data_IF_323590654843
#
_entry.id   IF_323590654843
#
_cell.length_a   1.000
_cell.length_b   1.000
_cell.length_c   1.000
_cell.angle_alpha   90.00
_cell.angle_beta   90.00
_cell.angle_gamma   90.00
#
_symmetry.space_group_name_H-M   'P 1'
#
loop_
_entity.id
_entity.type
_entity.pdbx_description
1 polymer ?
#
# COMPACT_ATOMS: atom_id res chain seq x y z
N UNK A 1 23.70 2.81 -2.43
CA UNK A 1 22.67 3.87 -3.24
C UNK A 1 22.84 4.79 -1.83
N UNK A 2 23.10 5.91 -2.58
CA UNK A 2 22.56 6.87 -1.39
C UNK A 2 21.28 6.95 -1.05
N UNK A 3 21.23 7.81 0.65
CA UNK A 3 19.87 7.69 0.92
C UNK A 3 18.83 8.13 0.09
N UNK A 4 18.79 10.00 -0.51
CA UNK A 4 18.36 10.53 -1.72
C UNK A 4 17.64 9.15 -2.62
N UNK A 5 18.92 8.82 -2.96
CA UNK A 5 18.08 7.63 -4.17
C UNK A 5 17.27 6.57 -4.11
N UNK A 6 17.17 6.02 -2.25
CA UNK A 6 16.59 5.25 -2.43
C UNK A 6 15.03 5.44 -2.23
N UNK A 7 15.24 6.48 -1.18
CA UNK A 7 13.84 8.29 -0.86
C UNK A 7 13.50 7.99 -2.09
N UNK A 8 14.04 8.50 -3.13
CA UNK A 8 13.64 8.40 -4.77
C UNK A 8 12.87 7.03 -5.04
N UNK A 9 13.61 6.16 -5.16
CA UNK A 9 12.82 4.92 -5.55
C UNK A 9 11.72 4.53 -4.66
N UNK A 10 11.66 4.59 -3.31
CA UNK A 10 10.45 4.14 -2.96
C UNK A 10 9.60 5.35 -3.39
N UNK A 11 9.70 6.62 -3.15
CA UNK A 11 8.70 7.46 -3.72
C UNK A 11 8.12 6.73 -5.20
N UNK A 12 8.96 6.28 -5.70
CA UNK A 12 8.38 6.35 -7.59
C UNK A 12 7.94 5.06 -7.42
N UNK A 13 8.50 3.73 -6.71
CA UNK A 13 7.37 2.65 -6.57
C UNK A 13 6.41 3.15 -5.70
N UNK A 14 6.40 3.69 -4.79
CA UNK A 14 4.83 3.67 -3.95
C UNK A 14 3.81 4.30 -5.21
N UNK A 15 4.18 5.44 -6.25
CA UNK A 15 3.45 5.99 -7.00
C UNK A 15 2.53 5.27 -8.05
N UNK A 16 3.77 4.23 -8.59
CA UNK A 16 3.75 3.02 -9.37
C UNK A 16 2.64 2.20 -9.44
N UNK A 17 2.77 1.41 -7.89
CA UNK A 17 1.88 1.13 -7.49
C UNK A 17 0.46 0.88 -7.37
N UNK A 18 -0.01 2.83 -7.02
CA UNK A 18 -1.13 2.91 -7.36
C UNK A 18 -1.46 3.60 -8.27
N UNK A 19 -0.47 4.08 -9.37
CA UNK A 19 -0.93 4.26 -10.94
C UNK A 19 -1.64 2.98 -11.22
N UNK A 20 -0.68 1.80 -11.08
CA UNK A 20 -0.95 0.81 -11.50
C UNK A 20 -2.69 0.06 -11.37
N UNK A 21 -2.84 0.10 -10.07
CA UNK A 21 -4.08 0.00 -9.37
C UNK A 21 -5.63 0.86 -9.79
N UNK A 22 -5.22 2.24 -10.47
CA UNK A 22 -6.27 3.52 -10.76
C UNK A 22 -6.31 2.97 -12.12
N UNK A 23 -4.93 2.27 -13.18
CA UNK A 23 -5.05 1.83 -14.06
C UNK A 23 -6.18 0.62 -14.25
N UNK A 24 -6.03 -0.59 -13.46
CA UNK A 24 -6.49 -1.70 -13.11
C UNK A 24 -8.00 -1.08 -13.14
N UNK A 25 -8.64 -0.24 -12.34
CA UNK A 25 -9.29 0.73 -11.92
C UNK A 25 -10.63 1.24 -13.73
N UNK A 26 -9.61 2.05 -13.47
CA UNK A 26 -10.39 2.91 -14.84
C UNK A 26 -10.09 2.67 -16.56
N UNK A 27 -8.92 1.52 -16.51
CA UNK A 27 -8.48 1.21 -17.69
C UNK A 27 -8.99 -0.11 -17.87
N UNK A 28 -9.21 -1.32 -16.71
CA UNK A 28 -9.53 -2.25 -16.91
C UNK A 28 -11.24 -2.57 -16.22
N UNK A 29 -11.75 -1.42 -15.63
CA UNK A 29 -12.91 -1.75 -15.27
C UNK A 29 -13.12 -2.67 -14.01
N UNK A 30 -12.06 -2.96 -13.31
CA UNK A 30 -11.76 -3.47 -12.21
C UNK A 30 -12.73 -2.97 -11.20
N UNK A 31 -13.70 -3.35 -9.92
CA UNK A 31 -14.07 -2.43 -9.04
C UNK A 31 -13.64 -2.75 -8.18
N UNK A 32 -12.91 -1.92 -7.59
CA UNK A 32 -12.21 -2.00 -6.02
C UNK A 32 -12.95 -2.32 -5.00
N UNK A 33 -12.74 -3.07 -3.95
CA UNK A 33 -13.62 -3.76 -3.01
C UNK A 33 -13.10 -2.16 -1.55
N UNK A 34 -14.04 -2.57 -0.54
CA UNK A 34 -13.59 -1.48 0.21
C UNK A 34 -12.08 -1.67 0.82
N UNK A 35 -11.66 -3.12 0.94
CA UNK A 35 -10.16 -3.34 1.51
C UNK A 35 -9.20 -3.30 0.44
N UNK A 36 -9.36 -3.57 -1.02
CA UNK A 36 -8.21 -3.00 -1.55
C UNK A 36 -8.34 -1.13 -1.92
N UNK A 37 -9.43 -0.74 -1.30
CA UNK A 37 -8.90 0.96 -1.04
C UNK A 37 -8.37 1.51 0.09
N UNK A 38 -8.40 0.61 1.14
CA UNK A 38 -7.78 0.49 2.37
C UNK A 38 -6.18 0.68 1.97
N UNK A 39 -6.06 -0.53 1.30
CA UNK A 39 -4.57 -0.68 0.88
C UNK A 39 -3.86 0.19 0.61
N UNK A 40 -4.74 1.17 -0.66
CA UNK A 40 -3.79 2.24 -0.85
C UNK A 40 -3.21 3.28 -0.24
N UNK A 41 -4.45 3.73 1.27
CA UNK A 41 -4.15 4.49 1.71
C UNK A 41 -2.35 4.63 2.08
N UNK A 42 -1.61 3.05 2.63
CA UNK A 42 -0.81 3.40 3.16
C UNK A 42 0.45 4.11 1.60
N UNK A 43 0.17 3.67 0.91
CA UNK A 43 0.58 4.14 -0.37
C UNK A 43 1.24 5.69 -0.76
N UNK A 44 -0.07 6.34 -0.47
CA UNK A 44 -0.50 7.37 -0.81
C UNK A 44 0.09 8.38 0.14
N UNK A 45 0.72 7.56 1.46
CA UNK A 45 1.29 8.58 2.69
C UNK A 45 2.53 8.30 2.54
N UNK A 46 3.22 6.94 1.86
CA UNK A 46 4.34 6.58 1.81
C UNK A 46 4.98 7.57 0.45
N UNK A 47 4.36 7.69 -0.45
CA UNK A 47 4.91 8.36 -1.35
C UNK A 47 5.15 10.04 -1.17
N UNK A 48 4.51 10.88 -0.87
CA UNK A 48 5.05 12.38 -0.16
C UNK A 48 6.14 11.97 0.81
N UNK A 49 5.57 10.94 1.94
CA UNK A 49 6.93 11.10 2.79
C UNK A 49 8.21 10.47 2.71
N UNK A 50 8.43 9.71 1.49
CA UNK A 50 9.60 9.26 0.60
C UNK A 50 9.75 10.07 0.01
N UNK A 51 9.28 10.72 -0.75
CA UNK A 51 9.64 12.26 -1.50
C UNK A 51 10.19 13.37 -0.88
N UNK A 52 9.64 13.77 0.50
CA UNK A 52 10.20 14.57 1.26
C UNK A 52 11.79 14.48 1.87
N UNK A 53 11.51 12.92 2.35
CA UNK A 53 12.87 12.38 3.10
C UNK A 53 14.05 12.62 1.91
N UNK A 54 13.83 12.43 0.41
CA UNK A 54 14.89 12.39 -0.19
C UNK A 54 15.63 14.08 -0.50
N UNK A 55 14.99 15.16 0.47
CA UNK A 55 15.40 16.23 0.24
C UNK A 55 15.90 16.86 1.31
N UNK A 56 15.39 15.64 2.40
CA UNK A 56 16.08 16.20 3.77
C UNK A 56 17.72 16.05 3.97
N UNK A 57 18.07 16.42 5.07
CA UNK A 57 19.56 16.03 5.52
C UNK A 57 19.29 14.13 6.19
N UNK A 58 20.67 13.74 6.68
CA UNK A 58 20.34 11.94 6.35
C UNK A 58 19.87 12.11 8.04
N UNK A 59 19.60 13.05 9.40
CA UNK A 59 19.35 12.47 10.23
C UNK A 59 17.76 12.18 10.10
N UNK A 60 16.81 13.58 9.65
CA UNK A 60 15.45 13.21 9.46
C UNK A 60 15.28 12.84 8.53
N UNK A 61 15.83 12.53 7.45
CA UNK A 61 15.66 11.75 6.09
C UNK A 61 15.46 10.42 6.61
N UNK A 62 15.98 9.74 7.59
CA UNK A 62 16.24 8.55 8.30
C UNK A 62 14.87 7.99 9.20
N UNK A 63 14.34 9.08 10.30
CA UNK A 63 12.75 9.18 10.70
C UNK A 63 12.29 9.41 9.94
N UNK A 64 11.97 9.73 9.14
CA UNK A 64 10.81 9.58 7.91
C UNK A 64 10.84 8.31 6.92
N UNK A 65 11.72 8.09 6.27
CA UNK A 65 12.16 6.27 6.17
C UNK A 65 11.22 5.20 6.94
N UNK A 66 12.09 5.55 7.94
CA UNK A 66 11.38 4.37 9.62
C UNK A 66 9.46 4.81 9.19
N UNK A 67 8.83 5.81 9.53
CA UNK A 67 7.63 6.02 9.40
C UNK A 67 7.30 5.56 7.95
N UNK A 68 7.67 5.82 7.14
CA UNK A 68 7.24 4.86 5.97
C UNK A 68 7.59 3.54 5.64
N UNK A 69 8.80 2.78 6.16
CA UNK A 69 8.52 1.76 6.58
C UNK A 69 7.64 1.00 7.49
N UNK A 70 7.10 1.97 8.84
CA UNK A 70 6.02 1.16 9.24
C UNK A 70 4.54 1.34 9.26
N UNK A 71 4.49 2.38 8.04
CA UNK A 71 3.19 2.30 6.77
C UNK A 71 3.47 1.76 5.83
N UNK A 72 4.35 1.27 5.13
CA UNK A 72 4.45 -0.19 4.11
C UNK A 72 3.87 -1.29 5.00
N UNK A 73 4.81 -1.72 5.95
CA UNK A 73 5.06 -2.85 6.60
C UNK A 73 2.95 -2.86 7.26
N UNK A 74 2.43 -2.02 8.27
CA UNK A 74 1.18 -1.55 7.74
C UNK A 74 0.42 -2.36 6.59
N UNK A 75 0.65 -1.75 5.60
CA UNK A 75 -0.08 -1.68 4.26
C UNK A 75 0.22 -3.44 3.97
N UNK A 76 1.45 -3.95 4.31
CA UNK A 76 1.66 -5.50 4.32
C UNK A 76 0.74 -6.42 5.04
N UNK A 77 0.49 -6.01 6.30
CA UNK A 77 -0.05 -6.91 7.01
C UNK A 77 -1.67 -6.47 6.35
N UNK A 78 -2.36 -5.63 6.30
CA UNK A 78 -3.79 -5.31 5.39
C UNK A 78 -3.83 -6.60 4.39
N UNK A 79 -2.65 -6.27 3.68
CA UNK A 79 -2.90 -7.09 2.10
C UNK A 79 -2.37 -8.53 2.15
N UNK A 80 -1.68 -9.32 3.20
CA UNK A 80 -1.95 -10.48 4.21
C UNK A 80 -3.16 -11.01 4.72
N UNK A 81 -3.52 -10.26 5.22
CA UNK A 81 -5.17 -10.33 5.80
C UNK A 81 -6.14 -10.41 4.76
N UNK A 82 -5.94 -9.24 3.92
CA UNK A 82 -6.89 -9.76 2.63
C UNK A 82 -6.91 -10.57 1.95
N UNK A 83 -5.49 -11.36 0.91
CA UNK A 83 -5.33 -12.61 0.45
C UNK A 83 -5.61 -13.80 1.50
N UNK A 84 -5.72 -13.93 2.63
CA UNK A 84 -5.54 -14.76 3.55
C UNK A 84 -7.28 -15.23 3.24
N UNK A 85 -8.29 -13.88 3.37
CA UNK A 85 -9.65 -14.55 3.58
C UNK A 85 -10.30 -14.69 1.92
N UNK A 86 -9.24 -13.96 1.13
CA UNK A 86 -9.01 -14.53 -0.86
C UNK A 86 -9.48 -16.06 -0.43
N UNK A 87 -8.23 -16.75 0.06
CA UNK A 87 -8.09 -18.05 0.82
C UNK A 87 -8.73 -18.98 1.44
N UNK A 88 -9.50 -18.25 2.06
CA UNK A 88 -10.40 -19.01 3.08
C UNK A 88 -9.63 -19.43 4.46
N UNK A 89 -8.54 -18.70 4.86
CA UNK A 89 -7.73 -19.28 5.86
C UNK A 89 -8.32 -18.32 7.06
N UNK A 90 -8.99 -17.38 7.15
CA UNK A 90 -9.72 -16.98 8.01
C UNK A 90 -10.98 -15.68 7.52
N UNK A 91 -12.34 -15.66 8.36
CA UNK A 91 -13.40 -14.89 7.70
C UNK A 91 -12.74 -13.35 7.39
N UNK A 92 -13.00 -12.74 5.97
CA UNK A 92 -13.08 -11.53 5.85
C UNK A 92 -13.92 -10.57 6.48
N UNK A 93 -13.81 -9.02 7.01
CA UNK A 93 -14.33 -8.13 7.73
C UNK A 93 -15.64 -8.29 7.07
N UNK A 94 -16.64 -7.86 8.16
CA UNK A 94 -17.88 -8.28 7.79
C UNK A 94 -18.68 -6.59 7.06
N UNK A 95 -17.32 -5.93 7.30
CA UNK A 95 -18.31 -4.52 6.48
C UNK A 95 -17.49 -4.24 4.32
N UNK A 96 -17.30 -5.93 4.66
CA UNK A 96 -17.07 -6.03 3.02
C UNK A 96 -18.08 -6.53 2.65
N UNK A 97 -18.93 -5.67 1.39
CA UNK A 97 -20.36 -6.42 1.16
C UNK A 97 -21.44 -5.30 1.34
N UNK A 98 -21.60 -4.63 1.93
CA UNK A 98 -22.02 -3.78 2.69
C UNK A 98 -22.28 -2.38 3.02
N UNK A 99 -22.67 -1.49 2.48
CA UNK A 99 -22.61 -0.26 2.72
C UNK A 99 -21.84 -0.10 4.38
N UNK A 100 -21.03 0.70 4.59
CA UNK A 100 -21.08 1.32 6.35
C UNK A 100 -21.91 2.63 6.42
N UNK A 101 -23.14 2.67 5.39
CA UNK A 101 -24.41 3.69 6.15
C UNK A 101 -25.06 3.48 6.32
N UNK A 102 -25.43 4.02 7.71
CA UNK A 102 -26.82 4.14 8.58
C UNK A 102 -27.75 3.44 7.94
N UNK A 103 -28.42 2.27 8.39
CA UNK A 103 -29.19 1.76 8.09
C UNK A 103 -30.57 2.33 7.80
N UNK A 104 -31.19 2.21 6.22
CA UNK A 104 -32.06 2.96 6.18
C UNK A 104 -33.45 3.06 6.63
N UNK A 105 -33.76 4.41 7.05
CA UNK A 105 -35.16 4.27 7.27
C UNK A 105 -36.82 3.59 6.89
N UNK A 106 -36.41 3.59 5.67
CA UNK A 106 -37.40 2.89 4.71
C UNK A 106 -36.85 1.78 3.17
N UNK A 107 -37.62 0.62 2.94
CA UNK A 107 -37.39 -0.19 2.18
C UNK A 107 -36.55 0.11 0.73
N UNK A 108 -37.56 1.53 0.64
CA UNK A 108 -37.65 1.77 -1.09
C UNK A 108 -36.20 2.62 -1.23
N UNK A 109 -35.23 3.54 0.32
CA UNK A 109 -33.90 3.77 -0.25
C UNK A 109 -32.62 2.57 -0.02
N UNK A 110 -32.98 1.67 0.62
CA UNK A 110 -32.48 0.50 0.38
C UNK A 110 -32.22 -0.18 -0.90
N UNK A 111 -33.01 -0.14 -1.51
CA UNK A 111 -33.42 -0.77 -3.16
C UNK A 111 -32.05 0.51 -4.03
N UNK A 112 -32.85 2.19 -3.92
CA UNK A 112 -31.74 2.60 -4.56
C UNK A 112 -30.38 2.52 -4.10
N UNK A 113 -30.18 2.72 -2.71
CA UNK A 113 -28.49 2.56 -2.66
C UNK A 113 -28.01 1.25 -2.83
N UNK A 114 -28.86 0.11 -3.27
CA UNK A 114 -28.31 -1.10 -3.52
C UNK A 114 -27.91 -1.01 -5.64
N UNK A 115 -28.69 0.32 -5.78
CA UNK A 115 -28.64 0.55 -7.58
C UNK A 115 -27.07 1.15 -7.72
N UNK A 116 -27.05 2.01 -6.90
CA UNK A 116 -25.92 2.86 -6.66
C UNK A 116 -24.59 2.23 -6.14
N UNK A 117 -24.54 1.30 -5.40
CA UNK A 117 -23.48 0.38 -4.27
C UNK A 117 -23.99 -1.05 -5.10
N UNK A 118 -22.43 -1.42 -6.19
CA UNK A 118 -22.46 -2.47 -6.73
C UNK A 118 -21.53 -3.15 -4.78
N UNK A 119 -22.06 -4.16 -4.22
CA UNK A 119 -21.02 -4.20 -2.81
C UNK A 119 -20.23 -5.84 -3.73
N UNK A 120 -18.95 -5.14 -3.52
CA UNK A 120 -17.88 -5.84 -4.30
C UNK A 120 -17.42 -6.61 -2.55
N UNK A 121 -17.66 -7.91 -2.91
CA UNK A 121 -16.88 -8.86 -1.60
C UNK A 121 -15.70 -8.85 -1.63
N UNK A 122 -14.79 -8.33 -0.19
CA UNK A 122 -13.68 -8.93 -0.50
C UNK A 122 -13.13 -10.36 0.26
N UNK A 123 -13.18 -10.88 -0.10
CA UNK A 123 -13.40 -12.19 0.31
C UNK A 123 -13.38 -13.28 -1.36
N UNK A 124 -13.43 -12.40 -2.14
CA UNK A 124 -13.36 -12.85 -3.50
C UNK A 124 -12.71 -12.56 -4.60
N UNK A 125 -10.94 -12.94 -4.78
CA UNK A 125 -10.53 -12.65 -5.60
C UNK A 125 -11.20 -11.71 -6.75
N UNK A 126 -10.71 -10.85 -7.10
CA UNK A 126 -11.71 -10.04 -8.73
C UNK A 126 -10.57 -10.50 -9.52
N UNK A 127 -9.18 -10.58 -9.44
CA UNK A 127 -8.33 -10.82 -10.34
C UNK A 127 -7.11 -12.38 -9.85
N UNK A 128 -6.90 -13.22 -9.97
CA UNK A 128 -5.43 -14.16 -10.05
C UNK A 128 -4.24 -14.16 -10.80
N UNK A 129 -3.42 -13.78 -10.60
CA UNK A 129 -1.95 -14.41 -11.35
C UNK A 129 -0.81 -15.15 -10.48
N UNK A 130 -0.35 -15.87 -10.86
CA UNK A 130 -0.08 -16.86 -10.47
C UNK A 130 -0.27 -17.81 -9.59
N UNK A 131 -1.67 -17.87 -9.66
CA UNK A 131 -2.89 -18.34 -7.77
C UNK A 131 -2.40 -17.20 -7.17
N UNK A 132 -1.60 -16.20 -7.28
CA UNK A 132 -1.38 -14.82 -6.07
C UNK A 132 -3.01 -13.89 -6.59
N UNK A 133 -3.70 -13.45 -5.45
CA UNK A 133 -4.78 -12.51 -5.79
C UNK A 133 -3.63 -10.88 -5.59
N UNK A 134 -4.55 -10.15 -6.70
CA UNK A 134 -4.25 -8.78 -6.79
C UNK A 134 -3.84 -8.16 -5.08
N UNK A 135 -4.38 -8.50 -4.23
CA UNK A 135 -3.98 -8.84 -2.94
C UNK A 135 -3.04 -9.20 -2.46
N UNK A 136 -2.20 -10.34 -2.45
CA UNK A 136 -1.41 -11.02 -1.95
C UNK A 136 -0.24 -10.34 -2.87
N UNK A 137 -0.28 -9.83 -4.34
CA UNK A 137 0.72 -9.08 -4.86
C UNK A 137 1.06 -7.79 -4.34
N UNK A 138 -0.31 -7.19 -3.85
CA UNK A 138 0.05 -5.55 -3.28
C UNK A 138 0.79 -5.95 -1.93
N UNK A 139 0.41 -7.32 -0.45
CA UNK A 139 1.41 -7.42 0.35
C UNK A 139 2.34 -7.76 0.23
N UNK A 140 3.10 -8.39 -0.81
CA UNK A 140 4.45 -8.58 -1.39
C UNK A 140 5.17 -7.39 -1.88
N UNK A 141 4.84 -6.37 -2.32
CA UNK A 141 5.42 -5.34 -2.71
C UNK A 141 5.61 -4.08 -1.74
N UNK A 142 4.55 -4.64 -0.76
CA UNK A 142 4.34 -3.30 0.45
C UNK A 142 5.61 -4.18 1.33
N UNK A 143 5.49 -5.21 1.76
CA UNK A 143 6.96 -6.03 2.69
C UNK A 143 7.70 -5.91 1.51
N UNK A 144 8.31 -5.84 0.72
CA UNK A 144 9.59 -5.52 -0.01
C UNK A 144 9.66 -4.01 0.08
N UNK A 145 9.20 -3.14 0.02
CA UNK A 145 9.50 -1.27 0.10
C UNK A 145 9.22 -1.58 1.33
N UNK A 146 8.49 -1.64 2.44
CA UNK A 146 9.30 -1.27 3.64
C UNK A 146 10.00 -2.07 4.52
N UNK A 147 10.73 -3.31 4.48
CA UNK A 147 11.68 -3.66 4.56
C UNK A 147 13.42 -2.75 3.84
N UNK A 148 13.23 -2.33 2.52
CA UNK A 148 14.22 -1.47 2.08
C UNK A 148 13.81 -0.03 2.62
N UNK A 149 13.18 0.83 2.99
CA UNK A 149 12.72 1.64 4.02
C UNK A 149 13.43 1.24 5.33
N UNK A 150 12.93 0.39 5.73
CA UNK A 150 13.26 -0.05 7.37
C UNK A 150 14.71 -0.23 7.17
N UNK A 151 15.54 -0.73 6.35
CA UNK A 151 16.80 -1.05 6.28
C UNK A 151 17.75 0.31 5.89
N UNK A 152 17.28 1.63 5.11
CA UNK A 152 17.51 2.77 5.18
C UNK A 152 17.56 3.53 6.05
N UNK A 153 16.41 3.42 7.10
CA UNK A 153 16.34 4.48 8.27
C UNK A 153 17.10 3.48 9.46
N UNK A 154 17.61 2.37 9.25
CA UNK A 154 18.39 1.59 10.48
C UNK A 154 20.03 1.67 9.88
N UNK A 155 20.30 2.08 8.92
CA UNK A 155 21.35 2.45 8.18
C UNK A 155 22.57 1.12 7.65
N UNK A 156 21.49 -0.20 7.66
CA UNK A 156 22.43 -1.07 6.95
C UNK A 156 22.31 -0.92 5.28
N UNK A 157 21.88 0.07 4.59
CA UNK A 157 21.95 0.87 3.27
C UNK A 157 22.97 1.42 2.61
N UNK A 158 23.72 1.83 3.82
CA UNK A 158 24.93 3.12 3.80
C UNK A 158 26.06 2.00 3.33
N UNK A 159 26.98 2.14 1.91
CA UNK A 159 28.39 1.69 1.88
C UNK A 159 29.00 2.67 3.01
N UNK A 160 30.07 2.37 3.66
CA UNK A 160 30.74 3.59 4.08
C UNK A 160 31.55 4.12 3.20
N UNK A 161 30.87 5.41 3.04
CA UNK A 161 31.94 6.73 2.50
C UNK A 161 32.39 6.77 3.27
N UNK A 162 34.11 6.29 3.58
CA UNK A 162 34.90 6.39 4.24
C UNK A 162 35.98 7.74 3.68
N UNK A 163 36.04 8.86 4.49
CA UNK A 163 36.15 10.52 4.17
C UNK A 163 37.86 9.93 3.02
N UNK A 164 37.48 9.71 2.14
CA UNK A 164 38.86 10.12 0.88
C UNK A 164 38.97 11.49 1.60
N UNK A 165 40.41 11.68 2.18
CA UNK A 165 41.20 13.01 2.54
C UNK A 165 41.99 13.38 1.57
N UNK A 166 41.33 14.74 0.96
CA UNK A 166 42.41 15.61 -0.10
C UNK A 166 43.31 16.00 0.32
N UNK A 167 44.72 15.32 0.10
CA UNK A 167 46.52 15.73 0.08
C UNK A 167 46.59 16.42 1.29
N UNK A 168 47.14 15.96 2.37
CA UNK A 168 48.51 16.58 3.11
C UNK A 168 49.56 15.42 3.17
#
# INVERSE_FOLDING_TARGET
MSLRAIALALALAAAATVGAALVFEHGFGYVPCKLCLTERVPYYLAAPLALVAAFLPPRPARFLLGLVALVLLYGAGLGVYHAGAEWAFWPGPNDCGGGSGAAPAEVGDFLKSLESVRPVDCTTAAWRFLGVSLAGWNALIAAALGLVAAAAALGFAQPSTGPHQPGR
#
